data_IF_698508491011
#
_entry.id   IF_698508491011
#
_cell.length_a   1.000
_cell.length_b   1.000
_cell.length_c   1.000
_cell.angle_alpha   90.00
_cell.angle_beta   90.00
_cell.angle_gamma   90.00
#
_symmetry.space_group_name_H-M   'P 1'
#
loop_
_entity.id
_entity.type
_entity.pdbx_description
1 polymer ?
#
# COMPACT_ATOMS: atom_id res chain seq x y z
N UNK A 1 9.85 -25.49 14.93
CA UNK A 1 7.96 -25.07 15.10
C UNK A 1 7.74 -23.82 14.95
N UNK A 2 7.66 -22.84 14.00
CA UNK A 2 8.01 -21.46 13.94
C UNK A 2 5.96 -21.36 13.83
N UNK A 3 5.33 -20.30 14.59
CA UNK A 3 4.56 -20.20 14.48
C UNK A 3 3.93 -18.80 13.39
N UNK A 4 3.82 -18.31 12.65
CA UNK A 4 3.79 -17.39 11.85
C UNK A 4 1.74 -16.74 11.83
N UNK A 5 2.01 -15.56 12.75
CA UNK A 5 0.93 -15.07 13.02
C UNK A 5 0.72 -14.07 12.30
N UNK A 6 -0.18 -13.73 11.39
CA UNK A 6 -0.17 -12.46 10.32
C UNK A 6 -1.26 -11.98 10.72
N UNK A 7 -1.34 -10.74 11.27
CA UNK A 7 -2.42 -9.44 11.64
C UNK A 7 -2.75 -9.00 10.51
N UNK A 8 -3.42 -9.01 10.03
CA UNK A 8 -4.10 -7.60 9.13
C UNK A 8 -4.83 -6.76 9.55
N UNK A 9 -4.29 -5.38 10.61
CA UNK A 9 -5.08 -4.44 11.04
C UNK A 9 -5.54 -3.52 10.05
N UNK A 10 -6.70 -3.56 10.19
CA UNK A 10 -7.69 -1.99 9.58
C UNK A 10 -7.77 -1.21 10.37
N UNK A 11 -7.23 -0.01 9.98
CA UNK A 11 -7.66 1.21 10.22
C UNK A 11 -8.11 2.09 9.61
N UNK A 12 -9.39 2.02 9.03
CA UNK A 12 -10.53 3.37 8.53
C UNK A 12 -10.10 4.68 9.37
N UNK A 13 -9.18 5.18 8.77
CA UNK A 13 -9.41 6.93 9.44
C UNK A 13 -9.90 7.24 8.54
N UNK A 14 -11.15 6.95 9.04
CA UNK A 14 -12.37 7.97 8.27
C UNK A 14 -12.21 9.09 9.07
N UNK A 15 -11.24 9.80 8.80
CA UNK A 15 -10.91 11.63 9.21
C UNK A 15 -12.72 12.12 9.04
N UNK A 16 -13.82 12.42 10.00
CA UNK A 16 -15.05 12.86 9.65
C UNK A 16 -14.24 14.24 9.01
N UNK A 17 -15.32 14.47 8.17
CA UNK A 17 -15.28 15.65 7.19
C UNK A 17 -14.78 17.17 7.90
N UNK A 18 -14.40 17.56 8.42
CA UNK A 18 -13.29 18.93 8.94
C UNK A 18 -12.85 19.57 7.58
N UNK A 19 -13.22 20.44 6.87
CA UNK A 19 -13.23 21.36 5.91
C UNK A 19 -11.21 21.41 5.41
N UNK A 20 -10.72 20.61 4.96
CA UNK A 20 -9.89 20.58 3.85
C UNK A 20 -10.13 20.80 2.65
N UNK A 21 -10.54 21.69 1.88
CA UNK A 21 -10.73 21.95 1.01
C UNK A 21 -9.06 22.00 -0.14
N UNK A 22 -8.83 21.08 -0.28
CA UNK A 22 -7.42 20.82 -1.30
C UNK A 22 -8.37 20.90 -3.07
N UNK A 23 -8.43 22.53 -3.04
CA UNK A 23 -8.88 22.73 -4.40
C UNK A 23 -7.73 23.32 -4.94
N UNK A 24 -7.63 22.93 -6.32
CA UNK A 24 -6.89 23.72 -7.38
C UNK A 24 -5.36 23.02 -7.90
N UNK A 25 -5.39 22.33 -8.75
CA UNK A 25 -4.53 22.54 -10.16
C UNK A 25 -3.32 21.08 -10.14
N UNK A 26 -3.38 19.91 -10.38
CA UNK A 26 -2.66 18.52 -10.70
C UNK A 26 -3.45 18.53 -12.68
N UNK A 27 -2.71 19.59 -13.53
CA UNK A 27 -3.08 19.26 -14.55
C UNK A 27 -2.05 18.28 -15.23
N UNK A 28 -2.84 17.39 -15.35
CA UNK A 28 -1.87 15.82 -15.56
C UNK A 28 -0.86 15.60 -16.90
N UNK A 29 -0.22 16.85 -17.43
CA UNK A 29 0.68 16.87 -18.64
C UNK A 29 2.13 16.53 -18.33
N UNK A 30 2.95 16.62 -16.98
CA UNK A 30 4.09 16.15 -17.03
C UNK A 30 4.70 14.97 -16.06
N UNK A 31 3.90 13.92 -16.73
CA UNK A 31 4.32 12.45 -16.37
C UNK A 31 5.44 12.18 -17.52
N UNK A 32 6.44 12.34 -17.41
CA UNK A 32 7.69 11.56 -18.12
C UNK A 32 8.20 10.15 -17.79
N UNK A 33 7.62 9.17 -18.94
CA UNK A 33 8.38 7.74 -18.77
C UNK A 33 9.38 7.55 -18.18
N UNK A 34 9.60 6.37 -16.99
CA UNK A 34 10.77 5.90 -16.36
C UNK A 34 11.32 5.04 -17.18
N UNK A 35 12.70 5.68 -17.70
CA UNK A 35 13.54 4.85 -18.49
C UNK A 35 14.34 3.88 -17.59
N UNK A 36 13.80 2.09 -17.68
CA UNK A 36 14.74 1.31 -17.10
C UNK A 36 15.98 1.44 -17.63
N UNK A 37 16.78 1.37 -16.04
CA UNK A 37 18.38 1.71 -16.58
C UNK A 37 18.88 2.46 -15.48
N UNK A 38 19.77 1.83 -14.58
CA UNK A 38 20.70 2.91 -14.17
C UNK A 38 20.69 3.75 -13.18
N UNK A 39 21.36 3.79 -11.72
CA UNK A 39 21.25 4.92 -10.90
C UNK A 39 21.58 6.16 -11.48
N UNK A 40 20.84 7.20 -11.37
CA UNK A 40 21.85 8.67 -11.82
C UNK A 40 20.87 9.84 -11.50
N UNK A 41 21.35 10.74 -10.48
CA UNK A 41 20.69 11.38 -9.85
C UNK A 41 20.64 12.69 -10.87
N UNK A 42 19.40 12.72 -11.18
CA UNK A 42 19.16 14.16 -11.77
C UNK A 42 18.18 14.85 -11.12
N UNK A 43 18.28 16.67 -11.11
CA UNK A 43 17.90 17.22 -10.75
C UNK A 43 17.36 18.04 -11.93
N UNK A 44 16.32 18.18 -12.06
CA UNK A 44 15.03 18.72 -13.15
C UNK A 44 14.81 20.43 -12.30
N UNK A 45 15.02 21.16 -13.05
CA UNK A 45 14.77 22.53 -12.91
C UNK A 45 13.34 23.01 -13.85
N UNK A 46 12.51 23.67 -13.31
CA UNK A 46 11.03 23.86 -13.86
C UNK A 46 11.01 25.45 -13.71
N UNK A 47 11.28 26.00 -14.56
CA UNK A 47 10.92 27.69 -14.60
C UNK A 47 9.52 28.31 -14.83
N UNK A 48 8.47 28.36 -13.82
CA UNK A 48 7.22 29.18 -14.40
C UNK A 48 7.38 30.44 -13.44
N UNK A 49 7.01 31.64 -13.95
CA UNK A 49 6.76 32.64 -13.46
C UNK A 49 5.30 32.79 -13.22
N UNK A 50 5.09 33.00 -11.72
CA UNK A 50 4.25 33.75 -10.64
C UNK A 50 4.04 32.70 -9.82
N UNK A 51 3.55 33.49 -8.37
CA UNK A 51 4.14 33.46 -7.30
C UNK A 51 4.74 32.91 -6.93
N UNK A 52 5.51 33.08 -5.66
CA UNK A 52 6.43 31.77 -4.85
C UNK A 52 5.49 30.49 -4.00
N UNK A 53 4.75 30.14 -4.90
CA UNK A 53 4.78 28.90 -3.92
C UNK A 53 5.49 28.11 -4.04
N UNK A 54 5.91 28.31 -2.55
CA UNK A 54 7.28 27.32 -1.81
C UNK A 54 7.39 25.68 -2.33
N UNK A 55 8.36 25.69 -3.25
CA UNK A 55 8.04 24.54 -4.12
C UNK A 55 8.73 23.25 -2.82
N UNK A 56 7.91 22.76 -2.45
CA UNK A 56 7.96 22.25 -1.36
C UNK A 56 8.40 20.37 -2.03
N UNK A 57 9.99 19.76 -1.47
CA UNK A 57 9.92 18.49 -2.65
C UNK A 57 9.64 17.36 -1.55
N UNK A 58 9.08 16.34 -1.67
CA UNK A 58 9.05 15.29 -0.67
C UNK A 58 9.56 14.06 -1.65
N UNK A 59 10.86 13.68 -0.36
CA UNK A 59 11.22 12.25 -0.91
C UNK A 59 10.29 10.80 -0.31
N UNK A 60 10.14 10.17 -1.32
CA UNK A 60 9.47 8.71 -1.01
C UNK A 60 10.44 7.63 -1.60
N UNK A 61 10.80 6.09 -0.76
CA UNK A 61 11.21 5.06 -1.34
C UNK A 61 10.73 4.57 -2.79
N UNK A 62 9.27 4.70 -2.70
CA UNK A 62 8.64 4.95 -4.21
C UNK A 62 7.28 5.30 -4.08
N UNK A 63 6.83 6.25 -5.66
CA UNK A 63 5.80 7.03 -5.96
C UNK A 63 5.44 6.35 -7.31
N UNK A 64 4.48 6.34 -7.11
CA UNK A 64 3.22 5.71 -7.82
C UNK A 64 2.65 6.55 -9.12
N UNK A 65 3.05 6.70 -10.63
CA UNK A 65 1.86 7.29 -10.90
C UNK A 65 0.27 6.88 -11.51
N UNK A 66 0.02 7.41 -11.77
CA UNK A 66 -1.76 7.41 -12.21
C UNK A 66 -1.81 5.66 -13.14
N UNK A 67 -1.15 5.57 -13.61
CA UNK A 67 -1.02 4.39 -14.55
C UNK A 67 -0.62 2.94 -13.69
N UNK A 68 -0.04 3.18 -12.69
CA UNK A 68 0.74 2.58 -11.70
C UNK A 68 -0.29 1.00 -11.43
N UNK A 69 -0.44 -0.36 -11.52
CA UNK A 69 -1.03 -1.03 -11.39
C UNK A 69 -1.56 -1.39 -10.02
N UNK A 70 -1.82 -2.66 -9.76
CA UNK A 70 -2.18 -3.04 -8.21
C UNK A 70 -0.92 -4.09 -7.99
N UNK A 71 -0.55 -4.30 -9.04
CA UNK A 71 0.45 -5.60 -9.07
C UNK A 71 2.09 -5.21 -9.03
N UNK A 72 1.94 -4.02 -9.28
CA UNK A 72 3.25 -2.91 -9.15
C UNK A 72 3.13 -2.57 -7.70
N UNK A 73 2.39 -2.04 -7.28
CA UNK A 73 1.88 -1.15 -5.88
C UNK A 73 2.78 -2.62 -4.84
N UNK A 74 2.13 -3.83 -5.31
CA UNK A 74 2.10 -4.72 -4.18
C UNK A 74 3.86 -5.12 -4.20
N UNK A 75 4.38 -5.41 -5.70
CA UNK A 75 5.36 -5.82 -6.15
C UNK A 75 6.69 -5.22 -5.19
N UNK A 76 6.45 -3.80 -4.97
CA UNK A 76 7.42 -2.69 -4.86
C UNK A 76 6.91 -2.51 -3.26
N UNK A 77 6.27 -3.19 -2.09
CA UNK A 77 5.59 -2.55 -1.24
C UNK A 77 5.58 -4.43 -0.30
N UNK A 78 4.33 -4.62 -0.16
CA UNK A 78 4.04 -5.98 0.13
C UNK A 78 4.67 -7.21 0.20
N UNK A 79 5.38 -6.87 -1.03
CA UNK A 79 6.37 -8.61 -1.79
C UNK A 79 7.28 -8.52 -0.52
N UNK A 80 7.81 -7.15 -0.01
CA UNK A 80 8.92 -7.46 0.78
C UNK A 80 8.43 -8.06 2.15
N UNK A 81 7.42 -7.53 2.27
CA UNK A 81 6.95 -7.78 3.65
C UNK A 81 6.43 -9.16 4.08
N UNK A 82 6.04 -9.95 3.02
CA UNK A 82 5.87 -11.07 3.16
C UNK A 82 6.77 -12.17 2.77
N UNK A 83 8.02 -11.37 2.47
CA UNK A 83 9.52 -12.41 2.76
C UNK A 83 9.83 -12.22 4.30
N UNK A 84 9.88 -10.78 4.59
CA UNK A 84 9.70 -11.09 6.36
C UNK A 84 9.55 -11.46 6.63
N UNK A 85 7.98 -11.92 6.88
CA UNK A 85 7.25 -13.14 8.03
C UNK A 85 7.50 -14.20 8.02
N UNK A 86 8.28 -14.90 6.69
CA UNK A 86 8.77 -16.01 6.56
C UNK A 86 10.46 -15.86 6.60
N UNK A 87 11.06 -14.97 7.31
CA UNK A 87 11.68 -14.91 7.98
C UNK A 87 11.99 -14.41 9.79
N UNK A 88 11.39 -14.69 9.85
CA UNK A 88 10.20 -14.56 11.13
C UNK A 88 10.22 -13.41 11.89
N UNK A 89 10.05 -12.47 10.97
CA UNK A 89 9.51 -10.62 11.19
C UNK A 89 8.70 -10.42 11.46
N UNK A 90 8.03 -10.09 12.65
CA UNK A 90 6.20 -8.96 12.47
C UNK A 90 5.91 -8.19 11.45
N UNK A 91 5.54 -7.74 10.02
CA UNK A 91 4.93 -7.36 9.24
C UNK A 91 3.96 -6.08 9.60
N UNK A 92 4.04 -5.14 9.09
CA UNK A 92 2.72 -4.28 9.18
C UNK A 92 3.03 -3.64 7.85
N UNK A 93 1.66 -2.93 7.33
CA UNK A 93 0.99 -2.20 6.39
C UNK A 93 0.05 -1.09 6.81
N UNK A 94 0.46 0.00 6.71
CA UNK A 94 -1.02 1.13 6.40
C UNK A 94 -1.43 1.63 5.39
N UNK A 95 -2.42 1.77 5.04
CA UNK A 95 -2.89 2.65 4.05
C UNK A 95 -3.51 4.02 4.66
N UNK A 96 -2.78 5.26 3.77
CA UNK A 96 -3.05 6.46 4.68
C UNK A 96 -3.48 7.32 3.64
N UNK A 97 -4.02 8.61 4.26
CA UNK A 97 -4.66 9.76 2.90
C UNK A 97 -6.21 10.37 3.06
N UNK A 98 -6.08 11.61 2.32
CA UNK A 98 -7.42 11.71 2.99
C UNK A 98 -8.67 11.09 2.09
N UNK A 99 -10.31 11.29 2.51
CA UNK A 99 -11.21 10.08 2.02
C UNK A 99 -11.35 10.44 0.38
N UNK A 100 -11.36 9.26 -0.37
CA UNK A 100 -11.48 9.51 -1.61
C UNK A 100 -9.81 9.61 -2.02
N UNK A 101 -9.06 9.05 -1.54
CA UNK A 101 -7.65 8.75 -2.02
C UNK A 101 -7.29 7.59 -2.66
N UNK A 102 -7.74 6.73 -2.47
CA UNK A 102 -7.76 5.18 -2.97
C UNK A 102 -6.98 4.28 -1.99
N UNK A 103 -7.37 4.60 -0.52
CA UNK A 103 -6.88 3.86 0.48
C UNK A 103 -7.45 2.69 0.41
N UNK A 104 -8.75 2.29 0.41
CA UNK A 104 -9.16 0.89 0.17
C UNK A 104 -9.12 0.17 -1.03
N UNK A 105 -9.20 1.17 -2.50
CA UNK A 105 -8.60 0.51 -4.00
C UNK A 105 -7.71 -0.05 -3.88
N UNK A 106 -6.15 0.44 -3.13
CA UNK A 106 -5.50 -0.26 -2.83
C UNK A 106 -4.79 -1.59 -2.00
N UNK A 107 -5.50 -1.76 -0.96
CA UNK A 107 -5.50 -2.51 0.50
C UNK A 107 -6.82 -3.64 -0.33
N UNK A 108 -7.98 -3.56 -0.52
CA UNK A 108 -8.70 -4.36 -1.17
C UNK A 108 -8.63 -4.68 -2.60
N UNK A 109 -8.50 -3.86 -3.18
CA UNK A 109 -9.12 -3.82 -4.71
C UNK A 109 -10.60 -3.88 -4.91
N UNK A 110 -10.65 -3.87 -6.31
CA UNK A 110 -12.34 -3.93 -6.89
C UNK A 110 -11.96 -5.20 -8.02
N UNK A 111 -13.37 -5.63 -8.99
CA UNK A 111 -13.37 -6.11 -9.59
C UNK A 111 -13.07 -5.60 -10.88
N UNK A 112 -12.52 -4.55 -11.18
CA UNK A 112 -12.30 -3.69 -12.36
C UNK A 112 -10.50 -3.60 -12.34
N UNK A 113 -9.94 -3.48 -11.50
CA UNK A 113 -8.46 -2.73 -11.26
C UNK A 113 -7.80 -4.21 -10.77
N UNK A 114 -8.46 -5.05 -9.86
CA UNK A 114 -7.99 -6.49 -9.69
C UNK A 114 -7.48 -6.34 -8.02
N UNK A 115 -7.40 -7.33 -7.82
CA UNK A 115 -7.07 -7.59 -6.09
C UNK A 115 -6.04 -6.56 -6.02
N UNK A 116 -6.38 -6.21 -4.27
CA UNK A 116 -5.35 -5.24 -4.02
C UNK A 116 -4.28 -5.56 -3.11
N UNK A 117 -3.40 -5.11 -1.93
CA UNK A 117 -2.13 -5.63 -1.27
C UNK A 117 -2.71 -6.59 -0.38
N UNK A 118 -3.90 -6.53 0.32
CA UNK A 118 -4.11 -7.62 0.69
C UNK A 118 -3.96 -8.85 0.85
N UNK A 119 -5.65 -9.21 -0.32
CA UNK A 119 -5.12 -10.26 -1.22
C UNK A 119 -4.05 -10.71 -1.99
N UNK A 120 -3.36 -9.89 -2.82
CA UNK A 120 -2.07 -10.67 -3.20
C UNK A 120 -1.24 -11.01 -2.31
N UNK A 121 -0.83 -10.04 -0.55
CA UNK A 121 -0.01 -11.01 0.01
C UNK A 121 -0.89 -12.20 0.76
N UNK A 122 -1.93 -12.06 0.79
CA UNK A 122 -2.34 -13.86 1.20
C UNK A 122 -2.23 -14.75 0.47
N UNK A 123 -2.59 -14.67 -1.01
CA UNK A 123 -2.21 -15.42 -1.55
C UNK A 123 -0.84 -15.50 -1.93
N UNK A 124 0.69 -15.25 -2.03
CA UNK A 124 2.23 -14.85 -1.68
C UNK A 124 2.00 -15.84 -0.67
N UNK A 125 1.48 -15.81 0.70
CA UNK A 125 1.71 -16.19 1.95
C UNK A 125 1.49 -17.99 1.60
N UNK A 126 0.35 -18.28 1.03
CA UNK A 126 0.08 -19.67 0.97
C UNK A 126 0.06 -20.27 -0.16
N UNK A 127 1.05 -19.17 -1.44
CA UNK A 127 1.47 -20.11 -2.20
C UNK A 127 3.16 -20.29 -1.73
N UNK A 128 3.77 -19.39 -1.16
CA UNK A 128 5.21 -19.56 -0.30
C UNK A 128 5.14 -20.70 0.59
N UNK A 129 3.96 -20.92 1.28
CA UNK A 129 3.67 -22.25 2.41
C UNK A 129 3.55 -23.81 1.58
N UNK A 130 2.86 -23.61 0.24
CA UNK A 130 2.52 -24.95 -0.16
C UNK A 130 4.09 -25.17 -1.31
N UNK A 131 4.84 -24.20 -1.68
CA UNK A 131 6.46 -24.51 -1.99
C UNK A 131 7.13 -24.91 -0.69
N UNK A 132 7.10 -25.07 0.13
CA UNK A 132 8.02 -24.90 1.02
C UNK A 132 7.55 -26.17 2.12
N UNK A 133 6.46 -26.87 1.91
CA UNK A 133 5.82 -28.26 3.04
C UNK A 133 6.49 -28.84 3.49
N UNK A 134 7.70 -29.37 3.15
CA UNK A 134 8.32 -30.20 3.65
C UNK A 134 9.28 -29.96 4.79
N UNK A 135 9.57 -28.52 4.77
CA UNK A 135 10.47 -28.25 6.00
C UNK A 135 9.72 -27.09 7.43
N UNK A 136 8.86 -26.44 6.76
CA UNK A 136 8.17 -25.58 7.27
C UNK A 136 6.66 -26.41 8.11
N UNK A 137 6.67 -26.73 9.58
CA UNK A 137 5.23 -26.77 10.29
C UNK A 137 4.91 -25.43 10.58
N UNK A 138 3.73 -25.12 9.53
CA UNK A 138 3.66 -23.64 9.42
C UNK A 138 2.12 -23.50 9.83
N UNK A 139 1.56 -22.73 11.24
CA UNK A 139 0.20 -22.19 11.61
C UNK A 139 -0.51 -20.99 11.05
N UNK A 140 -0.88 -20.56 10.28
CA UNK A 140 -2.00 -19.64 9.71
C UNK A 140 -2.79 -19.14 10.54
N UNK A 141 -3.10 -18.15 11.18
CA UNK A 141 -3.95 -17.56 11.91
C UNK A 141 -4.42 -15.85 10.79
N UNK A 142 -5.65 -15.67 10.84
CA UNK A 142 -6.30 -14.72 10.15
C UNK A 142 -7.30 -14.05 11.12
N UNK A 143 -7.39 -12.35 11.35
CA UNK A 143 -8.14 -11.78 11.92
C UNK A 143 -8.99 -10.68 11.02
N UNK A 144 -9.39 -10.68 10.81
CA UNK A 144 -10.51 -9.25 10.11
C UNK A 144 -11.14 -8.05 10.88
N UNK A 145 -10.72 -7.21 11.33
CA UNK A 145 -11.15 -6.38 12.22
C UNK A 145 -11.38 -4.99 12.29
N UNK A 146 -12.20 -4.24 12.54
CA UNK A 146 -12.95 -2.88 11.75
C UNK A 146 -12.76 -1.81 12.89
N UNK A 147 -12.35 -1.06 13.28
CA UNK A 147 -12.01 0.36 14.60
C UNK A 147 -12.82 1.25 14.38
N UNK A 148 -14.19 1.40 14.55
CA UNK A 148 -14.75 2.30 14.45
C UNK A 148 -15.42 3.18 15.67
N UNK A 149 -15.01 4.56 16.09
CA UNK A 149 -15.14 4.98 17.33
C UNK A 149 -14.90 4.49 18.39
N UNK A 150 -13.95 3.93 18.37
CA UNK A 150 -13.39 3.19 19.87
C UNK A 150 -14.00 1.66 19.91
N UNK A 151 -14.85 1.37 18.94
CA UNK A 151 -15.55 0.35 19.09
C UNK A 151 -14.79 -0.80 18.63
N UNK A 152 -14.35 -2.05 18.80
CA UNK A 152 -13.71 -3.29 17.72
C UNK A 152 -14.72 -4.05 17.02
N UNK A 153 -14.76 -4.35 15.60
CA UNK A 153 -15.63 -5.28 15.23
C UNK A 153 -15.07 -6.47 14.39
N UNK A 154 -15.28 -7.63 14.13
CA UNK A 154 -14.76 -8.58 14.26
C UNK A 154 -15.81 -8.96 12.79
N UNK A 155 -14.83 -8.42 11.48
CA UNK A 155 -15.80 -8.79 10.12
C UNK A 155 -15.49 -10.43 9.72
N UNK A 156 -15.76 -11.61 10.83
CA UNK A 156 -15.31 -12.68 10.40
C UNK A 156 -16.38 -13.60 10.56
N UNK A 157 -16.96 -13.05 11.69
CA UNK A 157 -18.43 -13.23 12.96
C UNK A 157 -19.18 -13.06 12.09
N UNK A 158 -19.34 -12.03 11.49
CA UNK A 158 -21.00 -11.68 10.85
C UNK A 158 -21.74 -12.28 10.12
#
# INVERSE_FOLDING_TARGET
>A
TGSINIFFSWTLLNFGSGDVSLNDGFHGDDVAEPSFGTRKRGLRKLTSSRRPHKDTTFAFDCVFGHNATQQQVYNNTGRVLVNSVFDGFNSTVFAYGATGSGKTCTMVGDTFIGPGVMILSMRDIFEHIQANMSDLECRVQLSYLEVYNEEIKDLLVE
#
